data_IF_900871270892
#
_entry.id   IF_900871270892
#
_cell.length_a   1.000
_cell.length_b   1.000
_cell.length_c   1.000
_cell.angle_alpha   90.00
_cell.angle_beta   90.00
_cell.angle_gamma   90.00
#
_symmetry.space_group_name_H-M   'P 1'
#
loop_
_entity.id
_entity.type
_entity.pdbx_description
1 polymer ?
#
# COMPACT_ATOMS: atom_id res chain seq x y z
N UNK A 1 4.22 -1.57 3.18
CA UNK A 1 5.14 -2.15 3.72
C UNK A 1 6.52 -1.49 4.37
N UNK A 2 6.98 -2.56 4.47
CA UNK A 2 8.40 -1.81 5.28
C UNK A 2 7.95 -1.63 6.41
N UNK A 3 7.49 -2.12 7.37
CA UNK A 3 7.19 -2.60 8.56
C UNK A 3 8.27 -2.95 9.66
N UNK A 4 9.11 -3.82 8.89
CA UNK A 4 10.38 -4.42 9.33
C UNK A 4 11.69 -3.77 8.93
N UNK A 5 12.66 -4.34 9.61
CA UNK A 5 14.21 -3.76 9.28
C UNK A 5 14.28 -2.42 10.24
N UNK A 6 15.88 -2.39 9.94
CA UNK A 6 16.00 -0.95 10.20
C UNK A 6 16.25 -0.97 12.40
N UNK A 7 15.31 -1.43 12.49
CA UNK A 7 15.71 -1.19 14.00
C UNK A 7 16.53 -2.20 15.05
N UNK A 8 16.85 -1.97 16.40
CA UNK A 8 17.06 -2.73 17.31
C UNK A 8 16.36 -4.13 18.09
N UNK A 9 15.03 -3.40 17.38
CA UNK A 9 14.24 -4.39 17.87
C UNK A 9 13.54 -5.31 16.43
N UNK A 10 13.40 -4.87 15.06
CA UNK A 10 14.11 -5.88 14.40
C UNK A 10 14.75 -6.71 14.55
N UNK A 11 16.16 -6.47 14.72
CA UNK A 11 17.41 -6.98 14.78
C UNK A 11 17.29 -8.41 16.10
N UNK A 12 16.64 -7.92 17.26
CA UNK A 12 16.48 -9.13 18.41
C UNK A 12 15.46 -9.94 18.46
N UNK A 13 14.20 -9.33 17.52
CA UNK A 13 13.03 -9.94 17.72
C UNK A 13 12.33 -10.48 16.14
N UNK A 14 12.66 -10.24 15.13
CA UNK A 14 12.49 -10.73 13.51
C UNK A 14 11.33 -10.13 13.49
N UNK A 15 10.77 -9.34 13.64
CA UNK A 15 9.56 -8.59 13.35
C UNK A 15 8.30 -8.99 14.40
N UNK A 16 8.86 -9.64 15.33
CA UNK A 16 7.65 -10.07 16.08
C UNK A 16 7.02 -9.14 17.52
N UNK A 17 8.07 -8.20 17.71
CA UNK A 17 7.76 -6.85 18.30
C UNK A 17 6.66 -6.30 17.67
N UNK A 18 7.17 -5.50 15.90
CA UNK A 18 6.61 -5.09 14.89
C UNK A 18 5.33 -5.19 14.67
N UNK A 19 4.87 -6.89 14.89
CA UNK A 19 3.74 -7.56 14.61
C UNK A 19 2.61 -7.32 15.92
N UNK A 20 3.78 -7.40 16.91
CA UNK A 20 2.53 -7.22 18.11
C UNK A 20 1.79 -5.50 18.62
N UNK A 21 2.43 -4.59 17.99
CA UNK A 21 2.38 -3.29 17.94
C UNK A 21 1.43 -3.02 16.80
N UNK A 22 1.25 -3.72 15.74
CA UNK A 22 0.66 -3.46 14.57
C UNK A 22 -0.71 -3.78 14.60
N UNK A 23 -0.78 -5.44 15.63
CA UNK A 23 -1.93 -5.89 15.89
C UNK A 23 -3.03 -4.63 17.07
N UNK A 24 -1.90 -4.08 18.44
CA UNK A 24 -2.45 -3.29 18.75
C UNK A 24 -3.31 -2.25 18.33
N UNK A 25 -2.80 -1.56 17.27
CA UNK A 25 -3.29 -0.72 15.99
C UNK A 25 -4.11 -1.57 15.40
N UNK A 26 -4.50 -2.60 14.75
CA UNK A 26 -5.56 -3.08 14.43
C UNK A 26 -5.41 -2.41 13.12
N UNK A 27 -4.45 -2.17 11.79
CA UNK A 27 -4.87 -2.02 10.92
C UNK A 27 -5.65 -2.72 10.68
N UNK A 28 -7.11 -1.71 9.48
CA UNK A 28 -7.74 -2.94 8.14
C UNK A 28 -6.91 -3.82 7.09
N UNK A 29 -6.23 -2.86 6.69
CA UNK A 29 -5.15 -4.02 5.42
C UNK A 29 -3.53 -3.66 6.09
N UNK A 30 -2.89 -4.24 5.19
CA UNK A 30 -1.20 -3.91 5.54
C UNK A 30 -1.27 -5.10 4.34
N UNK A 31 0.05 -4.33 3.43
CA UNK A 31 0.45 -4.91 2.21
C UNK A 31 2.07 -4.78 2.19
N UNK A 32 2.82 -5.94 1.50
CA UNK A 32 3.79 -5.68 1.68
C UNK A 32 4.94 -5.00 0.55
N UNK A 33 5.86 -4.75 1.50
CA UNK A 33 6.71 -3.46 0.89
C UNK A 33 8.41 -4.84 0.71
N UNK A 34 9.40 -4.40 0.01
CA UNK A 34 10.67 -5.29 -0.24
C UNK A 34 11.21 -5.45 1.36
N UNK A 35 11.45 -4.86 2.55
CA UNK A 35 12.39 -5.06 3.31
C UNK A 35 11.61 -6.37 3.80
N UNK A 36 10.24 -6.63 3.66
CA UNK A 36 9.68 -7.87 4.13
C UNK A 36 10.08 -9.32 3.79
N UNK A 37 10.80 -8.98 2.50
CA UNK A 37 12.23 -9.96 2.32
C UNK A 37 13.28 -10.04 2.31
N UNK A 38 14.11 -9.48 3.47
CA UNK A 38 15.35 -8.59 3.83
C UNK A 38 16.18 -10.38 4.32
N UNK A 39 14.97 -11.13 5.12
CA UNK A 39 16.05 -12.23 5.90
C UNK A 39 15.10 -13.15 5.11
N UNK A 40 14.63 -13.21 4.31
CA UNK A 40 14.11 -14.13 3.75
C UNK A 40 12.75 -14.83 3.72
N UNK A 41 12.31 -15.96 3.14
CA UNK A 41 11.33 -16.66 3.24
C UNK A 41 10.22 -17.14 4.30
N UNK A 42 10.87 -17.42 5.02
CA UNK A 42 11.19 -18.66 6.67
C UNK A 42 11.21 -16.89 7.59
N UNK A 43 11.44 -15.92 7.90
CA UNK A 43 11.63 -14.74 8.61
C UNK A 43 10.65 -14.50 7.86
N UNK A 44 9.87 -13.80 6.69
CA UNK A 44 8.58 -13.18 6.18
C UNK A 44 7.16 -13.75 6.99
N UNK A 45 7.47 -15.47 6.61
CA UNK A 45 6.32 -16.26 7.32
C UNK A 45 6.02 -15.99 8.62
N UNK A 46 6.86 -16.07 9.87
CA UNK A 46 7.29 -16.00 10.91
C UNK A 46 6.26 -14.48 11.31
N UNK A 47 6.84 -13.39 10.60
CA UNK A 47 6.12 -12.29 11.11
C UNK A 47 4.67 -11.88 10.58
N UNK A 48 4.23 -13.02 9.12
CA UNK A 48 3.22 -12.60 8.74
C UNK A 48 1.98 -14.21 9.61
N UNK A 49 2.77 -14.69 10.35
CA UNK A 49 1.96 -15.63 11.01
C UNK A 49 1.80 -15.18 12.69
N UNK A 50 2.06 -14.00 13.03
CA UNK A 50 2.09 -13.55 14.40
C UNK A 50 1.30 -12.21 14.16
N UNK A 51 1.00 -11.88 12.95
CA UNK A 51 -0.06 -10.87 12.66
C UNK A 51 -1.37 -11.51 12.81
N UNK A 52 -2.63 -10.59 13.12
CA UNK A 52 -4.06 -10.66 13.04
C UNK A 52 -4.96 -9.95 12.02
N UNK A 53 -3.90 -9.00 11.69
CA UNK A 53 -4.39 -8.13 10.53
C UNK A 53 -4.34 -8.88 9.33
N UNK A 54 -5.34 -8.27 8.03
CA UNK A 54 -5.22 -8.96 6.81
C UNK A 54 -4.42 -8.15 5.89
N UNK A 55 -4.05 -8.72 5.42
CA UNK A 55 -3.06 -8.82 4.54
C UNK A 55 -3.30 -9.01 2.84
N UNK A 56 -2.90 -7.87 2.36
CA UNK A 56 -3.02 -8.04 0.89
C UNK A 56 -2.15 -7.57 0.13
N UNK A 57 -1.32 -7.95 -1.14
CA UNK A 57 -0.55 -8.29 -1.98
C UNK A 57 -0.95 -8.72 -3.51
N UNK A 58 -0.87 -7.73 -4.73
CA UNK A 58 -1.72 -7.99 -5.94
C UNK A 58 -0.62 -9.00 -6.84
N UNK A 59 0.21 -8.15 -6.76
CA UNK A 59 1.60 -8.71 -7.74
C UNK A 59 2.54 -9.11 -7.22
N UNK A 60 2.86 -9.88 -5.60
CA UNK A 60 3.74 -10.65 -4.93
C UNK A 60 2.66 -12.02 -5.13
N UNK A 61 3.12 -12.85 -5.77
CA UNK A 61 2.53 -14.26 -6.10
C UNK A 61 3.45 -15.81 -5.68
N UNK A 62 3.37 -15.89 -4.61
CA UNK A 62 3.92 -17.30 -4.14
C UNK A 62 3.27 -18.77 -5.09
N UNK A 63 4.74 -19.42 -5.26
CA UNK A 63 4.11 -20.72 -6.09
C UNK A 63 3.32 -21.34 -5.37
N UNK A 64 2.75 -22.40 -5.91
CA UNK A 64 2.06 -23.83 -5.13
C UNK A 64 3.10 -24.51 -4.47
N UNK A 65 2.94 -25.13 -2.78
CA UNK A 65 4.00 -25.06 -2.18
C UNK A 65 4.61 -24.20 -1.70
N UNK A 66 5.06 -23.19 -1.86
CA UNK A 66 5.45 -22.16 -1.16
C UNK A 66 5.28 -22.24 0.43
N UNK A 67 5.79 -21.99 1.39
CA UNK A 67 5.59 -21.36 2.94
C UNK A 67 5.11 -20.21 2.59
N UNK A 68 5.25 -19.64 1.55
CA UNK A 68 4.22 -17.92 1.50
C UNK A 68 2.58 -18.43 1.51
N UNK A 69 2.03 -19.63 0.36
CA UNK A 69 1.19 -19.91 -0.01
C UNK A 69 0.40 -19.63 1.42
N UNK A 70 -0.75 -18.66 0.23
CA UNK A 70 -2.12 -18.26 1.18
C UNK A 70 -1.78 -17.55 2.26
N UNK A 71 -0.74 -17.56 2.42
CA UNK A 71 -0.63 -15.91 3.90
C UNK A 71 -1.29 -14.30 3.37
N UNK A 72 -1.48 -14.26 2.27
CA UNK A 72 -1.88 -12.76 1.73
C UNK A 72 -3.03 -12.96 0.96
N UNK A 73 -3.90 -11.94 0.53
CA UNK A 73 -4.73 -12.06 -0.58
C UNK A 73 -4.65 -11.31 -1.41
N UNK A 74 -5.33 -11.12 -2.95
CA UNK A 74 -4.39 -10.56 -3.95
C UNK A 74 -5.14 -9.24 -3.43
N UNK A 75 -6.74 -9.56 -3.17
CA UNK A 75 -7.54 -7.89 -2.67
C UNK A 75 -8.41 -8.34 -1.58
N UNK A 76 -8.77 -6.99 -1.05
CA UNK A 76 -10.00 -7.15 -0.07
C UNK A 76 -10.97 -6.07 -0.14
N UNK A 77 -12.25 -6.99 0.34
CA UNK A 77 -13.66 -5.85 0.66
C UNK A 77 -13.76 -5.72 1.85
N UNK A 78 -13.68 -4.53 2.09
CA UNK A 78 -14.45 -4.16 3.03
C UNK A 78 -15.68 -3.30 3.05
N UNK A 79 -16.16 -3.35 4.38
CA UNK A 79 -17.66 -3.59 4.42
C UNK A 79 -17.50 -1.70 5.55
N UNK A 80 -17.76 -0.77 4.75
CA UNK A 80 -17.72 0.75 6.15
C UNK A 80 -19.05 1.30 5.54
N UNK A 81 -19.74 2.15 6.38
CA UNK A 81 -20.86 2.52 6.50
C UNK A 81 -22.14 1.52 5.56
N UNK A 82 -22.33 0.58 4.79
CA UNK A 82 -22.94 -0.48 4.14
C UNK A 82 -22.25 -0.11 2.70
N UNK A 83 -21.15 0.81 2.50
CA UNK A 83 -20.25 0.78 1.13
C UNK A 83 -19.33 -0.43 1.00
N UNK A 84 -19.27 -1.40 0.23
CA UNK A 84 -18.33 -1.55 -0.37
C UNK A 84 -16.71 -1.30 -0.99
N UNK A 85 -15.53 -1.11 -0.02
CA UNK A 85 -14.30 -0.95 -0.55
C UNK A 85 -13.51 -1.28 -1.08
N UNK A 86 -12.94 -1.55 -2.29
CA UNK A 86 -11.78 -2.46 -3.07
C UNK A 86 -10.75 -1.88 -2.08
N UNK A 87 -9.55 -2.99 -2.18
CA UNK A 87 -8.44 -2.93 -1.47
C UNK A 87 -7.54 -3.98 -2.12
N UNK A 88 -6.59 -3.40 -2.99
CA UNK A 88 -5.33 -3.81 -3.84
C UNK A 88 -3.56 -3.63 -3.02
N UNK A 89 -3.08 -4.35 -3.33
CA UNK A 89 -1.92 -4.16 -3.06
C UNK A 89 -0.92 -4.49 -3.68
N UNK A 90 0.30 -3.01 -3.73
CA UNK A 90 1.10 -3.33 -4.89
C UNK A 90 2.57 -2.84 -4.19
N UNK A 91 3.45 -4.12 -4.15
CA UNK A 91 5.38 -4.05 -3.82
C UNK A 91 5.97 -3.47 -4.93
N UNK A 92 6.94 -2.72 -4.98
CA UNK A 92 8.17 -2.97 -5.50
C UNK A 92 8.98 -3.64 -6.39
N UNK A 93 8.38 -4.02 -7.45
CA UNK A 93 9.14 -5.13 -8.02
C UNK A 93 10.55 -5.52 -8.40
N UNK A 94 11.10 -4.35 -9.10
CA UNK A 94 12.65 -4.04 -9.11
C UNK A 94 13.27 -4.34 -7.61
N UNK A 95 13.13 -3.23 -6.82
CA UNK A 95 14.09 -2.79 -5.92
C UNK A 95 14.06 -4.11 -4.85
N UNK A 96 12.38 -5.15 -4.72
CA UNK A 96 12.50 -6.48 -3.93
C UNK A 96 13.39 -7.10 -4.71
N UNK A 97 13.20 -7.43 -6.10
CA UNK A 97 14.21 -8.33 -6.53
C UNK A 97 15.40 -8.34 -6.69
N UNK A 98 16.06 -7.03 -6.53
CA UNK A 98 17.63 -6.42 -6.88
C UNK A 98 18.01 -6.21 -5.74
N UNK A 99 16.99 -5.54 -3.98
CA UNK A 99 17.84 -5.35 -3.18
C UNK A 99 17.76 -6.24 -1.70
N UNK A 100 16.69 -6.93 -2.06
CA UNK A 100 16.33 -7.97 -1.09
C UNK A 100 16.18 -9.30 -1.56
N UNK A 101 15.69 -10.39 -0.38
CA UNK A 101 16.30 -11.54 -0.46
C UNK A 101 14.78 -12.83 -0.33
N UNK A 102 14.16 -12.04 -1.37
CA UNK A 102 13.15 -13.63 -2.02
C UNK A 102 13.52 -14.86 -2.19
N UNK A 103 12.80 -15.68 -2.16
CA UNK A 103 12.98 -17.09 -2.69
C UNK A 103 12.81 -17.38 -3.88
N UNK A 104 13.32 -18.30 -4.77
CA UNK A 104 12.87 -18.41 -5.88
C UNK A 104 11.45 -18.83 -6.25
N UNK A 105 10.59 -18.98 -5.29
CA UNK A 105 9.31 -19.73 -5.12
C UNK A 105 8.42 -18.14 -4.98
N UNK A 106 8.78 -17.17 -5.40
CA UNK A 106 7.99 -16.15 -5.38
C UNK A 106 7.90 -15.21 -6.43
N UNK A 107 6.90 -14.71 -7.49
CA UNK A 107 6.82 -13.87 -8.25
C UNK A 107 6.76 -12.76 -8.55
N UNK A 108 7.23 -11.87 -8.72
CA UNK A 108 6.50 -10.60 -8.81
C UNK A 108 6.09 -10.32 -10.25
N UNK A 109 4.90 -9.73 -10.36
CA UNK A 109 4.00 -8.74 -11.47
C UNK A 109 4.40 -7.58 -11.67
N UNK A 110 4.09 -7.15 -12.79
CA UNK A 110 4.43 -5.64 -13.36
C UNK A 110 3.25 -5.47 -12.18
N UNK A 111 3.58 -3.72 -11.97
CA UNK A 111 2.80 -3.18 -10.90
C UNK A 111 1.76 -2.52 -11.12
N UNK A 112 1.69 -1.62 -12.54
CA UNK A 112 0.59 -1.05 -13.46
C UNK A 112 -0.49 -1.99 -13.87
N UNK A 113 0.42 -3.46 -14.84
CA UNK A 113 -0.99 -4.39 -15.38
C UNK A 113 -1.42 -5.22 -14.10
N UNK A 114 -0.77 -4.93 -12.97
CA UNK A 114 -1.28 -5.97 -11.70
C UNK A 114 -2.64 -5.30 -11.36
N UNK A 115 -2.58 -3.40 -11.07
CA UNK A 115 -3.62 -2.91 -10.17
C UNK A 115 -4.24 -2.73 -11.70
N UNK A 116 -4.33 -2.87 -13.09
CA UNK A 116 -5.10 -2.73 -14.26
C UNK A 116 -6.42 -3.73 -13.48
N UNK A 117 -5.38 -4.95 -13.34
CA UNK A 117 -6.15 -6.06 -13.74
C UNK A 117 -7.44 -6.42 -12.43
N UNK A 118 -6.74 -6.32 -11.44
CA UNK A 118 -7.16 -6.29 -10.00
C UNK A 118 -8.70 -5.43 -9.90
N UNK A 119 -8.29 -4.08 -10.02
CA UNK A 119 -9.23 -2.73 -10.26
C UNK A 119 -10.81 -3.30 -11.08
N UNK A 120 -10.10 -3.99 -12.36
CA UNK A 120 -11.37 -4.57 -13.63
C UNK A 120 -12.23 -6.17 -12.46
N UNK A 121 -11.59 -6.76 -11.76
CA UNK A 121 -12.15 -7.79 -11.44
C UNK A 121 -13.18 -7.05 -10.44
N UNK A 122 -12.64 -6.15 -9.60
CA UNK A 122 -13.15 -5.37 -8.27
C UNK A 122 -14.58 -4.82 -8.90
N UNK A 123 -13.93 -3.57 -10.03
CA UNK A 123 -15.60 -3.50 -10.99
C UNK A 123 -16.54 -4.47 -11.25
N UNK A 124 -16.08 -5.48 -11.84
CA UNK A 124 -16.47 -6.59 -12.24
C UNK A 124 -17.75 -7.44 -11.29
N UNK A 125 -16.98 -7.51 -10.04
CA UNK A 125 -17.86 -7.54 -8.87
C UNK A 125 -19.00 -6.55 -8.20
N UNK A 126 -18.99 -5.32 -8.87
CA UNK A 126 -20.11 -4.19 -8.72
C UNK A 126 -18.98 -3.27 -7.46
N UNK A 127 -17.88 -3.50 -7.47
CA UNK A 127 -17.09 -2.52 -6.39
C UNK A 127 -16.89 -1.51 -7.31
N UNK A 128 -16.55 -0.37 -6.83
CA UNK A 128 -16.46 1.43 -7.78
C UNK A 128 -15.87 2.24 -6.27
N UNK A 129 -15.34 1.51 -5.46
CA UNK A 129 -14.56 2.55 -4.78
C UNK A 129 -13.21 1.65 -4.02
N UNK A 130 -12.11 1.97 -4.61
CA UNK A 130 -11.21 1.21 -4.75
C UNK A 130 -9.90 2.08 -4.14
N UNK A 131 -9.02 1.25 -3.23
CA UNK A 131 -8.18 2.00 -2.72
C UNK A 131 -6.90 0.83 -2.94
N UNK A 132 -5.18 1.73 -3.38
CA UNK A 132 -4.25 0.43 -3.59
C UNK A 132 -3.59 1.21 -2.31
N UNK A 133 -3.12 0.24 -1.87
CA UNK A 133 -2.20 0.24 -0.81
C UNK A 133 -0.79 0.11 -1.34
N UNK A 134 0.13 0.83 -1.74
CA UNK A 134 1.16 1.02 -2.51
C UNK A 134 2.58 0.99 -2.08
N UNK A 135 3.51 0.17 -2.12
CA UNK A 135 4.75 -0.07 -1.50
C UNK A 135 5.95 0.05 -3.05
N UNK A 136 5.13 1.15 -3.99
CA UNK A 136 6.08 0.76 -5.35
C UNK A 136 6.51 1.99 -5.67
N UNK A 137 6.70 3.32 -4.62
CA UNK A 137 7.32 4.61 -4.57
C UNK A 137 6.05 5.33 -5.32
N UNK A 138 6.46 6.78 -5.03
CA UNK A 138 5.73 7.90 -5.58
C UNK A 138 5.42 7.83 -7.07
N UNK A 139 6.39 7.95 -7.72
CA UNK A 139 6.66 7.82 -9.16
C UNK A 139 5.63 6.90 -10.04
N UNK A 140 5.86 5.44 -9.43
CA UNK A 140 5.21 4.02 -10.06
C UNK A 140 3.52 4.66 -9.36
N UNK A 141 3.29 5.43 -8.27
CA UNK A 141 2.23 5.31 -8.29
C UNK A 141 1.25 6.71 -8.59
N UNK A 142 1.97 7.58 -9.62
CA UNK A 142 1.25 8.47 -10.26
C UNK A 142 1.24 8.11 -11.42
N UNK A 143 2.10 7.52 -11.52
CA UNK A 143 2.01 5.86 -13.07
C UNK A 143 0.90 5.38 -13.00
N UNK A 144 0.68 4.62 -12.40
CA UNK A 144 -0.70 4.14 -11.89
C UNK A 144 -1.98 4.58 -11.96
N UNK A 145 -2.01 6.00 -10.94
CA UNK A 145 -2.62 6.67 -11.05
C UNK A 145 -3.46 7.51 -12.72
N UNK A 146 -2.28 8.04 -13.44
CA UNK A 146 -2.51 8.18 -14.46
C UNK A 146 -3.06 7.49 -15.92
N UNK A 147 -2.37 6.01 -15.33
CA UNK A 147 -2.81 4.45 -16.82
C UNK A 147 -3.90 3.68 -16.43
N UNK A 148 -4.43 3.76 -15.12
CA UNK A 148 -5.86 2.76 -14.50
C UNK A 148 -6.90 3.28 -14.43
N UNK A 149 -7.87 3.42 -14.92
CA UNK A 149 -9.38 3.55 -14.53
C UNK A 149 -9.65 3.05 -13.56
N UNK A 150 -10.31 3.67 -12.17
CA UNK A 150 -11.43 3.00 -11.45
C UNK A 150 -10.41 3.21 -10.25
N UNK A 151 -9.56 3.76 -10.24
CA UNK A 151 -8.46 3.96 -8.48
C UNK A 151 -9.20 4.91 -8.57
N UNK A 152 -9.07 5.24 -7.00
CA UNK A 152 -9.99 6.62 -6.42
C UNK A 152 -8.56 7.19 -5.35
N UNK A 153 -8.19 6.22 -4.59
CA UNK A 153 -6.71 6.72 -4.18
C UNK A 153 -5.54 5.75 -3.93
N UNK A 154 -4.46 6.38 -3.64
CA UNK A 154 -3.42 5.65 -3.45
C UNK A 154 -2.57 6.14 -2.56
N UNK A 155 -2.52 5.11 -1.53
CA UNK A 155 -1.76 5.03 -0.06
C UNK A 155 -0.54 4.81 -0.18
N UNK A 156 0.26 5.73 -0.92
CA UNK A 156 1.76 5.73 -1.20
C UNK A 156 2.87 5.33 0.43
N UNK A 157 3.80 4.07 -0.41
CA UNK A 157 4.98 4.24 0.58
C UNK A 157 6.62 4.49 -0.31
N UNK A 158 7.15 3.40 0.31
CA UNK A 158 8.73 3.16 -0.09
C UNK A 158 10.04 4.22 -0.13
N UNK A 159 9.19 5.68 -1.13
CA UNK A 159 10.34 6.77 -1.61
C UNK A 159 10.51 7.56 -0.48
N UNK A 160 9.85 7.61 0.66
CA UNK A 160 10.17 8.87 1.92
C UNK A 160 10.08 9.43 1.70
N UNK A 161 9.20 10.37 0.66
CA UNK A 161 8.42 11.87 0.61
C UNK A 161 8.04 12.37 1.42
N UNK A 162 7.95 13.44 2.38
CA UNK A 162 7.32 14.33 2.53
C UNK A 162 6.37 15.01 1.53
N UNK A 163 5.24 14.61 1.58
CA UNK A 163 4.43 15.62 0.97
C UNK A 163 3.80 16.92 1.41
N UNK A 164 3.74 18.14 0.79
CA UNK A 164 2.43 19.09 0.87
C UNK A 164 3.77 20.18 1.96
N UNK A 165 3.53 21.59 1.07
CA UNK A 165 4.04 22.63 1.59
C UNK A 165 3.34 23.23 2.47
N UNK A 166 2.51 22.51 3.50
CA UNK A 166 2.48 23.07 4.83
C UNK A 166 3.36 22.63 5.64
N UNK A 167 3.93 22.04 5.63
CA UNK A 167 5.08 21.65 6.47
C UNK A 167 6.48 22.22 6.48
N UNK A 168 6.49 23.32 5.99
CA UNK A 168 7.23 24.55 5.61
C UNK A 168 7.36 25.51 6.78
N UNK A 169 6.26 25.58 7.12
CA UNK A 169 5.72 25.99 8.56
C UNK A 169 6.53 25.93 9.87
N UNK A 170 6.80 24.39 9.75
CA UNK A 170 7.57 23.91 10.86
C UNK A 170 9.34 23.86 10.59
N UNK A 171 9.80 23.93 9.41
CA UNK A 171 11.00 24.36 9.34
C UNK A 171 11.31 23.11 8.57
N UNK A 172 10.21 22.32 7.75
CA UNK A 172 10.76 21.59 6.96
C UNK A 172 10.77 21.36 5.48
N UNK A 173 11.34 20.17 4.96
CA UNK A 173 11.59 20.86 3.42
C UNK A 173 10.65 20.12 2.10
N UNK A 174 9.18 20.06 2.22
CA UNK A 174 8.49 18.75 1.42
C UNK A 174 9.32 18.53 0.30
N UNK A 175 9.75 17.73 -0.25
CA UNK A 175 9.97 17.10 -1.45
C UNK A 175 8.91 17.34 -2.82
N UNK A 176 7.59 17.21 -2.28
CA UNK A 176 6.73 17.38 -3.29
C UNK A 176 5.71 18.33 -2.48
N UNK A 177 5.06 18.92 -3.46
CA UNK A 177 4.24 20.51 -2.56
C UNK A 177 2.70 20.11 -2.27
N UNK A 178 2.53 18.92 -2.79
CA UNK A 178 1.23 18.56 -3.05
C UNK A 178 0.50 17.04 -1.87
N UNK A 179 -0.25 17.48 -1.06
CA UNK A 179 -0.60 16.74 0.08
C UNK A 179 -2.38 16.50 0.23
N UNK A 180 -2.76 15.44 -0.61
CA UNK A 180 -2.50 14.50 -1.32
C UNK A 180 -2.05 14.90 -3.05
N UNK A 181 -1.27 14.42 -3.71
CA UNK A 181 -1.03 14.26 -5.40
C UNK A 181 -2.17 14.33 -5.88
N UNK A 182 -3.14 15.32 -6.13
CA UNK A 182 -3.72 14.64 -7.69
C UNK A 182 -3.69 14.70 -9.05
N UNK A 183 -3.47 13.46 -9.77
CA UNK A 183 -3.76 13.30 -11.23
C UNK A 183 -5.49 12.87 -11.84
N UNK A 184 -5.37 12.65 -12.96
CA UNK A 184 -6.58 11.87 -13.47
C UNK A 184 -6.48 10.64 -14.02
N UNK A 185 -7.14 10.38 -14.21
CA UNK A 185 -7.05 8.22 -14.79
C UNK A 185 -7.40 8.74 -16.45
N UNK A 186 -7.16 7.65 -16.99
CA UNK A 186 -7.68 7.64 -18.91
C UNK A 186 -8.75 8.41 -18.72
N UNK A 187 -9.50 7.69 -17.86
CA UNK A 187 -11.16 8.05 -18.09
C UNK A 187 -11.75 9.45 -17.40
N UNK A 188 -10.97 10.35 -16.92
CA UNK A 188 -10.66 11.70 -16.74
C UNK A 188 -11.21 11.84 -14.82
N UNK A 189 -11.04 10.32 -14.11
CA UNK A 189 -11.07 10.72 -12.80
C UNK A 189 -10.21 11.06 -12.15
N UNK A 190 -10.94 11.91 -11.04
CA UNK A 190 -9.52 12.27 -10.24
C UNK A 190 -9.04 11.18 -9.34
N UNK A 191 -7.73 10.84 -9.24
CA UNK A 191 -6.81 9.66 -8.46
C UNK A 191 -6.38 10.75 -8.05
N UNK A 192 -5.92 10.47 -6.00
CA UNK A 192 -5.58 10.80 -5.23
C UNK A 192 -4.32 10.07 -4.72
N UNK A 193 -2.75 10.69 -4.66
CA UNK A 193 -1.75 9.67 -4.14
C UNK A 193 -1.22 10.12 -2.81
N UNK A 194 -1.58 9.76 -1.71
CA UNK A 194 -1.03 10.43 -0.07
C UNK A 194 0.27 9.41 -0.06
N UNK A 195 1.49 10.51 0.23
CA UNK A 195 2.43 9.49 1.11
C UNK A 195 2.76 9.78 2.44
N UNK A 196 2.98 9.54 3.69
CA UNK A 196 3.48 9.97 4.93
C UNK A 196 4.40 10.35 5.58
N UNK A 197 5.74 10.23 4.41
CA UNK A 197 6.95 10.56 4.84
C UNK A 197 7.54 9.15 4.90
N UNK A 198 8.62 9.14 6.49
CA UNK A 198 9.20 8.03 7.12
C UNK A 198 8.84 7.82 8.39
N UNK A 199 9.48 6.43 8.78
CA UNK A 199 9.66 6.40 10.17
C UNK A 199 8.43 5.96 11.17
N UNK A 200 7.13 6.30 10.38
CA UNK A 200 5.96 6.99 11.64
C UNK A 200 6.26 8.58 12.08
N UNK A 201 6.51 9.28 11.48
CA UNK A 201 6.50 10.60 12.07
C UNK A 201 5.39 11.43 11.98
N UNK A 202 4.67 11.18 10.18
CA UNK A 202 3.51 11.56 10.46
C UNK A 202 2.29 10.55 10.15
N UNK A 203 1.31 10.51 10.68
CA UNK A 203 -0.52 10.43 10.35
C UNK A 203 -0.95 10.97 9.55
N UNK A 204 -1.25 9.98 8.37
CA UNK A 204 -1.79 10.54 7.16
C UNK A 204 -3.03 10.34 7.01
N UNK A 205 -4.27 11.36 7.71
CA UNK A 205 -5.68 11.16 7.72
C UNK A 205 -6.17 12.30 6.36
N UNK A 206 -7.05 11.00 5.84
CA UNK A 206 -8.01 11.52 4.34
C UNK A 206 -9.56 11.34 5.14
N UNK A 207 -10.36 12.60 4.69
CA UNK A 207 -11.74 12.50 4.40
C UNK A 207 -12.11 12.28 2.97
N UNK A 208 -12.53 11.41 2.33
CA UNK A 208 -13.17 11.36 1.48
C UNK A 208 -14.63 10.94 1.14
N UNK A 209 -15.70 11.79 0.51
CA UNK A 209 -16.63 11.87 0.03
C UNK A 209 -16.96 11.45 -1.39
N UNK A 210 -17.49 10.23 -1.84
CA UNK A 210 -17.63 9.44 -3.08
C UNK A 210 -19.54 10.10 -3.52
N UNK A 211 -19.54 10.10 -4.65
CA UNK A 211 -20.42 9.99 -5.22
C UNK A 211 -21.03 8.62 -5.51
N UNK A 212 -22.54 8.65 -5.91
CA UNK A 212 -23.51 7.42 -6.25
C UNK A 212 -22.25 6.33 -7.20
N UNK A 213 -21.34 7.35 -8.16
CA UNK A 213 -20.64 6.44 -9.28
C UNK A 213 -19.34 5.71 -8.73
N UNK A 214 -19.28 6.54 -7.39
CA UNK A 214 -17.45 6.33 -6.54
C UNK A 214 -16.46 7.01 -6.85
N UNK A 215 -17.05 7.83 -7.62
CA UNK A 215 -15.88 9.55 -7.81
C UNK A 215 -15.66 9.53 -6.86
N UNK A 216 -14.62 10.59 -5.91
CA UNK A 216 -14.00 11.28 -4.36
C UNK A 216 -14.54 12.71 -5.55
N UNK A 217 -15.73 12.91 -4.99
CA UNK A 217 -15.83 14.75 -4.98
C UNK A 217 -15.60 15.57 -3.85
N UNK A 218 -14.96 15.39 -2.94
CA UNK A 218 -14.13 15.88 -1.56
C UNK A 218 -13.34 15.43 -1.32
N UNK A 219 -12.30 15.52 -0.90
CA UNK A 219 -11.32 15.13 -0.04
C UNK A 219 -10.64 16.12 0.99
N UNK A 220 -10.66 15.38 2.07
CA UNK A 220 -9.78 17.00 2.96
C UNK A 220 -8.90 15.93 3.78
N UNK A 221 -7.84 16.03 3.51
CA UNK A 221 -6.85 16.04 4.24
C UNK A 221 -5.91 16.40 5.45
N UNK A 222 -5.86 15.95 6.27
CA UNK A 222 -5.46 16.16 7.78
C UNK A 222 -4.11 15.61 8.39
N UNK A 223 -3.08 15.96 7.54
CA UNK A 223 -1.63 15.18 7.90
C UNK A 223 -1.08 15.52 9.59
N UNK A 224 -1.04 14.91 10.19
CA UNK A 224 -0.66 15.39 11.83
C UNK A 224 0.90 14.84 11.82
#
# INVERSE_FOLDING_TARGET
GDAVTGTLYYTLFEGKADAELMNVINFDAFTLGNHEFDDGNKVLKSFLDALTIPIVSSNVVPDKGSILEGKWKPYLIKNVGGQKIGIIGIDVVKKTKESSNPGDDVKFLDEVETARKYVKKLQDEGINKIIVLSHAGYEKNVEIGEKVDGVDLIISGDTHYLLGKEFEQFGLVPEKPDYPKKVNSPDGNPVYIAEAWNYSYLLGEMKAKFDKNGVIKELIPTPK
#
